data_IF_606925544541
#
_entry.id   IF_606925544541
#
_cell.length_a   1.000
_cell.length_b   1.000
_cell.length_c   1.000
_cell.angle_alpha   90.00
_cell.angle_beta   90.00
_cell.angle_gamma   90.00
#
_symmetry.space_group_name_H-M   'P 1'
#
loop_
_entity.id
_entity.type
_entity.pdbx_description
1 polymer ?
#
# COMPACT_ATOMS: atom_id res chain seq x y z
N UNK A 1 28.26 11.33 20.05
CA UNK A 1 27.43 10.76 19.09
C UNK A 1 26.55 9.26 18.70
N UNK A 2 26.44 8.63 19.92
CA UNK A 2 25.04 7.69 20.01
C UNK A 2 24.36 8.44 20.32
N UNK A 3 24.21 9.45 21.15
CA UNK A 3 23.36 10.22 22.06
C UNK A 3 22.52 10.69 20.98
N UNK A 4 22.38 11.21 19.88
CA UNK A 4 21.60 11.84 18.35
C UNK A 4 20.76 10.86 17.87
N UNK A 5 21.20 9.55 17.98
CA UNK A 5 20.78 8.85 17.30
C UNK A 5 19.61 7.62 18.41
N UNK A 6 20.26 7.71 19.48
CA UNK A 6 19.27 6.90 20.96
C UNK A 6 18.29 8.17 20.89
N UNK A 7 18.44 9.73 20.71
CA UNK A 7 17.53 10.37 21.09
C UNK A 7 16.36 10.35 20.01
N UNK A 8 16.65 10.44 18.29
CA UNK A 8 15.72 9.68 17.58
C UNK A 8 15.02 8.60 17.86
N UNK A 9 15.27 7.54 18.08
CA UNK A 9 14.76 6.33 18.54
C UNK A 9 13.91 6.47 19.30
N UNK A 10 14.23 7.16 20.40
CA UNK A 10 13.06 6.80 21.62
C UNK A 10 12.52 7.85 21.92
N UNK A 11 12.42 9.07 20.60
CA UNK A 11 11.41 9.74 20.70
C UNK A 11 10.17 9.74 20.16
N UNK A 12 9.17 10.33 20.88
CA UNK A 12 7.51 10.18 20.53
C UNK A 12 7.22 10.54 18.62
N UNK A 13 6.32 9.74 17.82
CA UNK A 13 6.50 9.31 16.41
C UNK A 13 6.05 11.01 15.96
N UNK A 14 5.68 11.66 17.08
CA UNK A 14 4.78 13.07 16.70
C UNK A 14 5.60 14.13 16.41
N UNK A 15 6.99 13.95 17.23
CA UNK A 15 8.05 15.17 16.80
C UNK A 15 8.56 15.33 15.10
N UNK A 16 9.11 13.97 15.14
CA UNK A 16 9.37 13.90 13.62
C UNK A 16 8.84 14.17 11.97
N UNK A 17 7.19 13.11 12.30
CA UNK A 17 5.79 13.16 11.79
C UNK A 17 5.36 14.02 11.90
N UNK A 18 4.45 14.50 11.16
CA UNK A 18 3.47 15.19 11.59
C UNK A 18 2.24 14.50 11.30
N UNK A 19 1.48 14.22 12.68
CA UNK A 19 0.59 13.37 13.02
C UNK A 19 -0.49 13.78 13.79
N UNK A 20 -1.83 13.71 13.26
CA UNK A 20 -3.02 14.21 14.49
C UNK A 20 -3.04 13.44 15.76
N UNK A 21 -3.31 13.84 16.93
CA UNK A 21 -3.53 13.59 18.11
C UNK A 21 -4.16 12.22 18.29
N UNK A 22 -5.47 12.32 16.88
CA UNK A 22 -6.25 10.56 17.42
C UNK A 22 -5.42 9.73 16.77
N UNK A 23 -4.55 10.33 15.66
CA UNK A 23 -3.86 8.79 14.89
C UNK A 23 -2.76 8.56 15.73
N UNK A 24 -1.96 9.65 16.67
CA UNK A 24 -0.80 9.42 17.65
C UNK A 24 -1.37 8.41 18.49
N UNK A 25 -2.85 8.52 19.33
CA UNK A 25 -3.41 7.14 20.06
C UNK A 25 -4.04 5.86 19.05
N UNK A 26 -4.31 6.35 17.79
CA UNK A 26 -3.92 5.20 17.60
C UNK A 26 -3.05 3.96 16.93
N UNK A 27 -1.76 4.78 16.89
CA UNK A 27 -0.33 4.38 16.82
C UNK A 27 -0.15 3.48 18.47
N UNK A 28 -0.66 4.51 19.22
CA UNK A 28 -0.01 3.41 21.06
C UNK A 28 -1.07 2.25 20.97
N UNK A 29 -2.14 2.40 20.37
CA UNK A 29 -3.25 0.87 20.92
C UNK A 29 -2.18 -0.22 19.90
N UNK A 30 -1.59 0.35 19.04
CA UNK A 30 -0.56 -0.99 18.18
C UNK A 30 0.40 -1.12 18.68
N UNK A 31 0.59 -0.46 20.33
CA UNK A 31 2.25 -0.22 20.86
C UNK A 31 2.81 0.24 20.35
N UNK A 32 2.77 1.06 19.22
CA UNK A 32 3.77 2.27 18.37
C UNK A 32 3.84 3.58 19.54
N UNK A 33 5.22 3.43 20.48
CA UNK A 33 5.54 4.82 20.99
C UNK A 33 6.34 6.45 20.45
N UNK A 34 7.38 5.21 20.10
CA UNK A 34 8.40 5.99 19.71
C UNK A 34 8.77 5.27 17.94
N UNK A 35 9.94 6.29 17.58
CA UNK A 35 10.08 5.94 16.06
C UNK A 35 10.61 4.87 15.76
N UNK A 36 11.35 4.23 16.74
CA UNK A 36 12.16 2.83 16.85
C UNK A 36 10.74 1.76 16.74
N UNK A 37 9.83 1.28 17.24
CA UNK A 37 8.31 0.74 17.57
C UNK A 37 8.16 1.16 16.32
N UNK A 38 8.32 1.99 15.34
CA UNK A 38 7.69 2.44 14.21
C UNK A 38 8.36 1.81 13.03
N UNK A 39 9.88 1.72 13.10
CA UNK A 39 10.44 1.37 12.05
C UNK A 39 10.41 -0.16 11.82
N UNK A 40 10.16 -0.86 13.21
CA UNK A 40 9.94 -1.96 13.30
C UNK A 40 8.83 -2.84 13.22
N UNK A 41 7.92 -1.90 13.03
CA UNK A 41 6.40 -2.46 13.32
C UNK A 41 6.28 -3.43 11.68
N UNK A 42 6.07 -4.40 11.54
CA UNK A 42 6.34 -5.01 10.27
C UNK A 42 5.01 -5.42 9.93
N UNK A 43 5.13 -5.41 8.79
CA UNK A 43 3.75 -6.18 7.97
C UNK A 43 3.22 -7.48 8.22
N UNK A 44 2.41 -7.80 8.18
CA UNK A 44 1.54 -9.50 8.61
C UNK A 44 1.35 -9.98 7.09
N UNK A 45 1.56 -9.58 6.04
CA UNK A 45 0.96 -10.08 4.79
C UNK A 45 1.35 -8.81 4.10
N UNK A 46 1.88 -9.51 2.77
CA UNK A 46 1.89 -8.86 1.41
C UNK A 46 0.77 -9.17 0.27
N UNK A 47 0.26 -7.96 -0.34
CA UNK A 47 -0.62 -7.95 -1.14
C UNK A 47 0.70 -7.88 -3.02
N UNK A 48 0.17 -8.66 -3.38
CA UNK A 48 0.48 -9.16 -4.69
C UNK A 48 -0.28 -8.08 -5.75
N UNK A 49 0.11 -7.32 -6.49
CA UNK A 49 -0.85 -6.38 -7.65
C UNK A 49 0.20 -7.07 -9.19
N UNK A 50 -1.24 -7.33 -9.84
CA UNK A 50 -0.35 -7.39 -11.31
C UNK A 50 -0.33 -6.05 -11.93
N UNK A 51 0.93 -5.66 -12.09
CA UNK A 51 0.99 -4.57 -13.06
C UNK A 51 0.65 -4.30 -14.68
N UNK A 52 -0.36 -3.83 -15.10
CA UNK A 52 -0.75 -3.47 -16.15
C UNK A 52 -0.61 -4.83 -17.52
N UNK A 53 -1.87 -6.13 -16.46
CA UNK A 53 -2.17 -7.44 -16.89
C UNK A 53 -2.92 -6.82 -18.66
N UNK A 54 -2.75 -7.61 -19.28
CA UNK A 54 -3.64 -8.44 -20.42
C UNK A 54 -5.02 -8.26 -19.91
N UNK A 55 -5.85 -7.62 -19.85
CA UNK A 55 -7.47 -7.67 -19.16
C UNK A 55 -7.84 -8.66 -20.04
N UNK A 56 -7.87 -9.66 -20.92
CA UNK A 56 -7.98 -10.56 -21.52
C UNK A 56 -7.96 -12.00 -20.71
N UNK A 57 -6.57 -11.78 -20.23
CA UNK A 57 -5.60 -13.19 -19.12
C UNK A 57 -5.96 -13.38 -17.85
N UNK A 58 -6.78 -12.06 -17.09
CA UNK A 58 -7.06 -11.93 -15.68
C UNK A 58 -8.14 -12.93 -15.25
N UNK A 59 -8.21 -13.58 -14.18
CA UNK A 59 -9.15 -14.37 -13.44
C UNK A 59 -9.53 -13.64 -12.27
N UNK A 60 -10.30 -14.49 -11.98
CA UNK A 60 -11.49 -13.99 -11.22
C UNK A 60 -11.06 -13.95 -9.63
N UNK A 61 -10.69 -12.80 -9.11
CA UNK A 61 -10.15 -12.56 -7.64
C UNK A 61 -8.86 -12.23 -7.51
N UNK A 62 -8.02 -11.41 -8.43
CA UNK A 62 -6.57 -11.44 -9.68
C UNK A 62 -6.82 -9.87 -8.53
N UNK A 63 -5.86 -9.34 -7.97
CA UNK A 63 -5.15 -7.34 -8.08
C UNK A 63 -4.79 -6.99 -9.00
N UNK A 64 -5.39 -6.27 -9.79
CA UNK A 64 -4.59 -5.56 -10.39
C UNK A 64 -4.28 -4.19 -10.75
N UNK A 65 -3.12 -3.66 -10.88
CA UNK A 65 -3.18 -2.25 -11.23
C UNK A 65 -2.94 -1.94 -12.62
N UNK A 66 -3.91 -1.30 -13.28
CA UNK A 66 -3.42 -0.60 -14.90
C UNK A 66 -4.10 0.60 -15.24
N UNK A 67 -3.55 1.27 -16.26
CA UNK A 67 -4.09 2.64 -16.94
C UNK A 67 -5.24 2.14 -17.11
N UNK A 68 -6.28 2.93 -17.52
CA UNK A 68 -7.60 2.75 -18.26
C UNK A 68 -8.10 4.04 -18.43
N UNK A 69 -8.22 4.13 -19.76
CA UNK A 69 -9.27 5.67 -20.47
C UNK A 69 -11.08 5.48 -20.09
N UNK A 70 -11.47 6.29 -19.76
CA UNK A 70 -13.01 6.17 -19.07
C UNK A 70 -13.79 6.35 -20.45
N UNK A 71 -14.25 5.92 -21.10
CA UNK A 71 -15.37 5.67 -22.46
C UNK A 71 -16.90 5.85 -21.84
N UNK A 72 -17.64 5.76 -20.55
CA UNK A 72 -18.61 6.19 -20.19
C UNK A 72 -18.83 6.33 -18.66
N UNK A 73 -19.63 7.27 -18.49
CA UNK A 73 -20.44 7.29 -16.90
C UNK A 73 -21.86 6.88 -17.08
N UNK A 74 -22.24 6.10 -16.26
CA UNK A 74 -23.29 5.44 -16.28
C UNK A 74 -24.02 6.06 -14.70
N UNK A 75 -24.49 7.68 -14.83
CA UNK A 75 -24.96 7.78 -13.63
C UNK A 75 -26.00 7.07 -12.82
N UNK A 76 -26.46 6.87 -12.09
CA UNK A 76 -27.42 6.26 -10.98
C UNK A 76 -28.55 6.81 -10.99
N UNK A 77 -29.97 6.26 -11.42
CA UNK A 77 -31.23 7.25 -11.69
C UNK A 77 -31.34 7.33 -10.44
N UNK A 78 -31.29 6.46 -9.11
CA UNK A 78 -32.16 6.08 -7.88
C UNK A 78 -30.55 5.93 -7.28
N UNK A 79 -30.57 6.53 -5.70
CA UNK A 79 -29.96 6.36 -4.59
C UNK A 79 -29.39 5.27 -4.59
N UNK A 80 -30.40 4.00 -4.34
CA UNK A 80 -29.95 2.88 -4.72
C UNK A 80 -29.15 2.01 -5.29
N UNK A 81 -29.15 2.51 -6.48
CA UNK A 81 -28.69 1.76 -7.92
C UNK A 81 -27.24 2.01 -8.01
N UNK A 82 -25.78 1.48 -8.41
CA UNK A 82 -24.50 1.79 -8.41
C UNK A 82 -23.89 2.46 -9.64
N UNK A 83 -23.24 3.68 -9.23
CA UNK A 83 -22.53 4.26 -10.13
C UNK A 83 -21.17 3.14 -11.04
N UNK A 84 -21.96 2.96 -12.14
CA UNK A 84 -21.12 2.47 -12.98
C UNK A 84 -20.09 3.12 -14.30
N UNK A 85 -18.68 2.87 -14.39
CA UNK A 85 -17.90 3.66 -15.46
C UNK A 85 -17.79 3.07 -16.41
N UNK A 86 -17.67 2.27 -17.40
CA UNK A 86 -17.07 1.97 -18.13
C UNK A 86 -15.54 2.51 -18.66
N UNK A 87 -14.44 1.38 -18.61
CA UNK A 87 -12.98 1.71 -18.82
C UNK A 87 -12.60 0.91 -19.91
N UNK A 88 -11.76 1.29 -20.57
CA UNK A 88 -10.80 0.28 -21.36
C UNK A 88 -9.21 0.60 -21.33
N UNK A 89 -8.85 -0.19 -21.78
CA UNK A 89 -7.13 -0.29 -21.94
C UNK A 89 -7.04 -0.95 -23.13
N UNK A 90 -5.40 -1.32 -23.89
CA UNK A 90 -5.32 -1.23 -24.95
C UNK A 90 -6.15 -3.04 -25.11
N UNK A 91 -5.77 -3.49 -24.25
CA UNK A 91 -6.17 -5.01 -23.95
C UNK A 91 -7.92 -5.57 -24.19
N UNK A 92 -8.74 -4.70 -23.50
CA UNK A 92 -9.76 -4.57 -23.38
C UNK A 92 -10.94 -3.96 -22.60
N UNK A 93 -12.12 -4.20 -22.51
CA UNK A 93 -12.99 -3.24 -21.54
C UNK A 93 -13.01 -3.67 -19.97
N UNK A 94 -13.37 -2.84 -19.77
CA UNK A 94 -13.48 -3.43 -17.67
C UNK A 94 -14.76 -2.11 -17.31
N UNK A 95 -15.15 -2.37 -16.27
CA UNK A 95 -16.54 -2.20 -15.58
C UNK A 95 -16.05 -1.65 -14.30
N UNK A 96 -15.95 -0.64 -13.91
CA UNK A 96 -15.65 0.67 -12.63
C UNK A 96 -17.09 0.56 -11.83
N UNK A 97 -17.73 -0.20 -10.52
CA UNK A 97 -18.43 -0.57 -10.30
C UNK A 97 -18.27 0.41 -8.38
N UNK A 98 -19.14 1.09 -8.54
CA UNK A 98 -19.12 2.19 -7.16
C UNK A 98 -20.47 2.31 -5.84
N UNK A 99 -20.55 1.41 -5.27
CA UNK A 99 -21.78 1.05 -4.71
C UNK A 99 -21.91 2.40 -4.02
N UNK A 100 -21.05 3.51 -3.22
CA UNK A 100 -21.29 4.66 -2.81
C UNK A 100 -20.62 6.10 -3.36
N UNK A 101 -20.93 7.02 -3.64
CA UNK A 101 -20.15 8.13 -4.34
C UNK A 101 -18.83 8.25 -4.47
N UNK A 102 -18.32 8.04 -5.40
CA UNK A 102 -16.84 8.21 -4.81
C UNK A 102 -16.40 9.48 -4.48
N UNK A 103 -15.06 9.53 -3.74
CA UNK A 103 -14.77 11.09 -3.19
C UNK A 103 -15.15 12.14 -4.61
N UNK A 104 -15.87 13.62 -4.02
CA UNK A 104 -15.68 14.93 -4.84
C UNK A 104 -14.46 14.62 -5.47
N UNK A 105 -13.13 14.52 -4.99
CA UNK A 105 -11.91 15.23 -5.63
C UNK A 105 -11.45 14.25 -6.81
N UNK A 106 -11.54 12.45 -7.20
CA UNK A 106 -12.11 11.98 -7.71
C UNK A 106 -12.87 11.85 -8.91
N UNK A 107 -14.50 12.11 -8.46
CA UNK A 107 -15.37 12.10 -9.41
C UNK A 107 -15.24 13.31 -10.60
N UNK A 108 -14.63 14.67 -9.72
CA UNK A 108 -14.48 15.69 -10.39
C UNK A 108 -13.58 15.67 -11.70
N UNK A 109 -12.46 14.22 -11.32
CA UNK A 109 -11.91 14.23 -12.42
C UNK A 109 -11.94 13.13 -13.45
N UNK A 110 -13.06 12.16 -13.27
CA UNK A 110 -13.51 11.44 -14.18
C UNK A 110 -14.60 12.20 -15.30
N UNK A 111 -13.54 12.18 -16.61
CA UNK A 111 -14.40 12.38 -18.10
C UNK A 111 -13.90 11.61 -18.98
N UNK A 112 -15.34 11.87 -19.66
CA UNK A 112 -14.87 10.91 -20.90
C UNK A 112 -13.33 11.03 -21.40
N UNK A 113 -12.45 9.63 -22.02
CA UNK A 113 -11.37 10.48 -22.43
C UNK A 113 -10.20 10.77 -21.47
N UNK A 114 -10.53 10.49 -20.65
CA UNK A 114 -9.39 10.65 -19.42
C UNK A 114 -8.78 9.66 -18.92
N UNK A 115 -7.43 9.47 -19.01
CA UNK A 115 -6.66 8.37 -18.45
C UNK A 115 -6.31 8.43 -17.27
N UNK A 116 -6.48 7.15 -15.95
CA UNK A 116 -6.10 7.03 -14.87
C UNK A 116 -5.78 5.93 -14.58
N UNK A 117 -4.69 5.52 -13.30
CA UNK A 117 -3.96 4.53 -12.89
C UNK A 117 -5.15 3.88 -11.62
N UNK A 118 -5.52 2.70 -12.05
CA UNK A 118 -6.56 2.15 -11.04
C UNK A 118 -6.12 0.66 -10.33
N UNK A 119 -6.16 0.67 -9.37
CA UNK A 119 -6.24 -0.53 -8.32
C UNK A 119 -7.20 -1.31 -8.06
N UNK A 120 -7.18 -2.51 -8.50
CA UNK A 120 -8.19 -2.99 -7.36
C UNK A 120 -8.06 -4.65 -7.79
N UNK A 121 -9.27 -5.50 -6.94
CA UNK A 121 -9.59 -6.69 -7.35
C UNK A 121 -10.89 -6.80 -8.51
N UNK A 122 -10.63 -7.72 -9.34
CA UNK A 122 -11.22 -7.93 -10.22
C UNK A 122 -12.03 -8.64 -9.99
N UNK A 123 -13.67 -8.98 -10.53
CA UNK A 123 -14.31 -10.08 -10.38
C UNK A 123 -14.99 -10.09 -11.84
N UNK A 124 -15.18 -11.03 -11.77
CA UNK A 124 -16.02 -11.42 -13.71
C UNK A 124 -17.48 -12.05 -12.93
N UNK A 125 -18.37 -11.26 -13.03
CA UNK A 125 -19.94 -10.90 -13.15
C UNK A 125 -20.70 -10.47 -14.15
N UNK A 126 -21.59 -11.28 -14.95
CA UNK A 126 -22.61 -11.12 -15.88
C UNK A 126 -22.19 -10.48 -16.79
N UNK A 127 -20.65 -12.08 -17.71
CA UNK A 127 -20.01 -12.00 -18.47
C UNK A 127 -19.19 -10.40 -18.60
N UNK A 128 -18.88 -9.26 -17.68
CA UNK A 128 -18.08 -8.69 -17.68
C UNK A 128 -17.09 -8.66 -16.51
N UNK A 129 -15.55 -8.10 -16.71
CA UNK A 129 -14.31 -7.96 -16.32
C UNK A 129 -15.09 -6.63 -15.15
N UNK A 130 -15.54 -7.02 -13.99
CA UNK A 130 -15.43 -5.72 -13.05
C UNK A 130 -14.64 -5.55 -11.74
N UNK A 131 -14.26 -4.05 -11.07
CA UNK A 131 -13.84 -3.90 -10.20
C UNK A 131 -14.87 -2.68 -9.57
N UNK A 132 -14.73 -3.35 -8.03
CA UNK A 132 -15.71 -2.99 -7.07
C UNK A 132 -14.55 -2.04 -6.45
N UNK A 133 -15.30 -0.97 -5.94
CA UNK A 133 -14.68 0.29 -5.33
C UNK A 133 -13.40 0.11 -6.04
N UNK A 134 -12.55 1.07 -7.20
CA UNK A 134 -11.10 0.94 -7.31
C UNK A 134 -10.53 1.72 -6.46
N UNK A 135 -9.48 1.21 -6.66
CA UNK A 135 -8.56 2.65 -5.50
C UNK A 135 -8.17 3.24 -6.80
N UNK A 136 -8.04 4.87 -6.96
CA UNK A 136 -7.17 5.71 -8.34
C UNK A 136 -5.70 6.05 -7.49
N UNK A 137 -5.08 5.70 -8.27
CA UNK A 137 -3.20 6.13 -8.26
C UNK A 137 -2.92 7.81 -8.87
N UNK A 138 -2.92 8.89 -8.07
CA UNK A 138 -3.25 9.83 -8.90
C UNK A 138 -1.49 10.02 -9.42
N UNK A 139 -0.40 9.47 -8.84
CA UNK A 139 0.68 9.47 -9.16
C UNK A 139 1.48 7.95 -9.47
N UNK A 140 1.84 7.56 -10.89
CA UNK A 140 1.86 6.75 -11.25
C UNK A 140 3.48 6.31 -10.55
N UNK A 141 4.64 6.93 -10.04
CA UNK A 141 5.58 6.65 -9.11
C UNK A 141 5.06 5.97 -7.60
N UNK A 142 4.08 5.92 -7.57
CA UNK A 142 3.32 5.33 -6.24
C UNK A 142 2.95 3.89 -6.69
N UNK A 143 2.73 3.31 -8.03
CA UNK A 143 2.41 2.13 -8.42
C UNK A 143 3.63 0.90 -7.79
N UNK A 144 2.99 0.43 -6.74
CA UNK A 144 3.64 -1.25 -6.68
C UNK A 144 3.34 -2.02 -6.80
N UNK A 145 3.92 -3.18 -7.24
CA UNK A 145 3.34 -4.57 -7.37
C UNK A 145 3.37 -5.19 -6.02
N UNK A 146 4.51 -5.02 -5.40
CA UNK A 146 4.07 -5.88 -3.91
C UNK A 146 4.00 -4.50 -2.95
N UNK A 147 2.51 -4.65 -2.04
CA UNK A 147 2.23 -3.64 -1.17
C UNK A 147 1.95 -4.34 0.04
N UNK A 148 2.87 -3.97 1.25
CA UNK A 148 2.73 -4.50 2.60
C UNK A 148 1.87 -4.22 2.93
N UNK A 149 0.87 -5.17 3.70
CA UNK A 149 -0.39 -5.10 4.49
C UNK A 149 0.12 -5.22 6.07
N UNK A 150 -0.29 -4.00 7.03
CA UNK A 150 0.67 -4.00 8.64
C UNK A 150 -1.09 -4.38 9.05
N UNK A 151 -0.96 -4.78 10.46
CA UNK A 151 -2.18 -4.60 11.73
C UNK A 151 -2.22 -3.23 11.59
N UNK A 152 -3.97 -3.23 11.69
CA UNK A 152 -4.72 -1.97 11.78
C UNK A 152 -5.47 -2.18 12.75
N UNK A 153 -5.70 -0.69 13.33
CA UNK A 153 -6.57 -0.63 14.13
C UNK A 153 -8.01 0.53 13.07
N UNK A 154 -9.13 0.89 14.38
CA UNK A 154 -10.26 2.08 14.15
C UNK A 154 -8.98 3.50 13.80
N UNK A 155 -9.54 4.24 13.08
CA UNK A 155 -9.06 5.56 12.62
C UNK A 155 -7.50 5.72 11.90
N UNK A 156 -7.00 4.45 11.37
CA UNK A 156 -5.66 4.27 11.12
C UNK A 156 -6.20 3.05 9.85
N UNK A 157 -5.28 3.88 8.52
CA UNK A 157 -5.54 2.61 7.15
C UNK A 157 -4.13 2.38 6.65
N UNK A 158 -3.94 1.26 5.98
CA UNK A 158 -2.37 0.62 5.58
C UNK A 158 -1.67 1.87 4.90
N UNK A 159 -2.62 2.71 4.06
CA UNK A 159 -1.67 3.79 3.20
C UNK A 159 -1.16 4.87 4.13
N UNK A 160 -1.97 5.15 5.22
CA UNK A 160 -1.70 6.22 6.37
C UNK A 160 -0.35 5.54 6.97
N UNK A 161 -0.36 4.53 7.65
CA UNK A 161 0.40 3.65 8.37
C UNK A 161 1.82 3.40 7.60
N UNK A 162 1.67 3.07 6.11
CA UNK A 162 2.40 2.75 5.85
C UNK A 162 3.47 4.47 5.39
N UNK A 163 2.68 5.18 4.84
CA UNK A 163 3.66 6.50 4.71
C UNK A 163 4.33 6.80 6.20
N UNK A 164 3.77 6.51 7.32
CA UNK A 164 4.58 7.15 8.25
C UNK A 164 5.84 6.46 8.30
N UNK A 165 5.60 4.97 8.33
CA UNK A 165 6.72 3.70 8.05
C UNK A 165 7.77 4.60 7.32
N UNK A 166 7.60 5.03 6.25
CA UNK A 166 8.78 5.30 5.12
C UNK A 166 9.37 6.80 5.44
N UNK A 167 8.28 7.78 5.79
CA UNK A 167 8.79 8.87 6.43
C UNK A 167 10.07 8.57 7.67
N UNK A 168 9.56 7.37 8.50
CA UNK A 168 11.14 7.56 9.68
C UNK A 168 11.64 6.40 8.82
N UNK A 169 11.94 5.79 7.54
CA UNK A 169 13.10 5.40 7.19
C UNK A 169 14.25 6.24 6.27
N UNK A 170 13.13 7.28 5.68
CA UNK A 170 14.05 8.56 5.21
C UNK A 170 14.55 9.20 6.13
N UNK A 171 14.04 9.31 7.42
CA UNK A 171 14.37 10.32 8.12
C UNK A 171 15.58 9.00 8.91
N UNK A 172 15.80 8.60 9.38
CA UNK A 172 16.70 6.78 9.46
C UNK A 172 17.82 7.38 9.04
N UNK A 173 17.59 6.82 7.36
CA UNK A 173 18.84 7.23 6.63
C UNK A 173 19.39 8.22 6.19
N UNK A 174 19.02 9.46 6.54
CA UNK A 174 19.75 10.47 6.93
C UNK A 174 20.30 10.76 8.27
N UNK A 175 19.77 10.47 8.73
CA UNK A 175 20.59 10.22 10.38
C UNK A 175 22.06 9.38 10.77
N UNK A 176 21.76 8.07 9.67
CA UNK A 176 22.92 7.36 9.48
C UNK A 176 24.00 7.62 8.88
N UNK A 177 23.72 8.44 7.83
CA UNK A 177 24.95 9.74 6.72
C UNK A 177 25.65 10.67 8.38
N UNK A 178 25.14 11.01 8.81
CA UNK A 178 25.88 11.53 9.96
C UNK A 178 26.42 11.41 10.70
N UNK A 179 27.21 9.92 10.57
CA UNK A 179 27.48 8.93 11.84
C UNK A 179 29.19 8.47 11.25
N UNK A 180 30.22 9.18 12.21
CA UNK A 180 31.59 9.54 11.56
C UNK A 180 32.42 7.70 11.85
N UNK A 181 31.74 6.74 12.74
CA UNK A 181 32.23 5.39 13.32
C UNK A 181 31.60 4.70 12.17
N UNK A 182 33.09 4.13 11.43
CA UNK A 182 32.98 3.15 10.19
C UNK A 182 32.15 1.58 10.44
N UNK A 183 32.01 1.25 11.74
CA UNK A 183 31.85 -0.11 11.89
C UNK A 183 30.51 0.20 12.36
N UNK A 184 29.85 1.03 13.20
CA UNK A 184 28.46 1.28 13.59
C UNK A 184 27.80 1.57 12.31
N UNK A 185 28.55 2.46 11.47
CA UNK A 185 27.68 2.63 10.13
C UNK A 185 27.22 1.25 9.44
N UNK A 186 27.99 0.84 9.10
CA UNK A 186 28.22 -0.30 8.35
C UNK A 186 27.05 -1.25 8.69
N UNK A 187 27.13 -1.33 9.73
CA UNK A 187 25.64 -1.96 10.41
C UNK A 187 24.55 -1.50 10.50
N UNK A 188 24.17 -0.38 11.09
CA UNK A 188 22.99 0.60 10.56
C UNK A 188 22.48 0.92 8.87
N UNK A 189 23.90 0.71 7.70
CA UNK A 189 23.28 0.44 6.88
C UNK A 189 22.52 -0.93 6.52
N UNK A 190 22.90 -2.23 7.10
CA UNK A 190 22.47 -3.40 7.45
C UNK A 190 21.33 -3.35 7.72
N UNK A 191 20.50 -2.80 8.77
CA UNK A 191 19.68 -2.67 9.26
C UNK A 191 18.93 -1.89 8.27
N UNK A 192 19.28 -0.49 7.67
CA UNK A 192 18.38 0.06 6.28
C UNK A 192 18.16 -0.34 5.48
N UNK A 193 19.32 -1.29 4.82
CA UNK A 193 18.55 -2.42 3.69
C UNK A 193 17.59 -3.23 4.36
N UNK A 194 17.75 -4.08 5.29
CA UNK A 194 16.50 -5.37 6.11
C UNK A 194 14.71 -4.10 6.01
N UNK A 195 15.08 -3.10 6.71
CA UNK A 195 14.08 -2.27 6.64
C UNK A 195 13.44 -2.41 5.11
N UNK A 196 14.19 -1.35 4.46
CA UNK A 196 13.97 -1.57 2.91
C UNK A 196 13.22 -2.58 2.14
N UNK A 197 13.86 -4.04 2.33
CA UNK A 197 13.35 -4.50 1.75
C UNK A 197 12.45 -5.30 2.21
N UNK A 198 12.24 -5.11 3.34
CA UNK A 198 11.15 -5.60 4.54
C UNK A 198 9.53 -4.77 4.00
N UNK A 199 9.88 -3.45 4.12
CA UNK A 199 8.49 -2.38 3.52
C UNK A 199 8.11 -2.24 2.40
N UNK A 200 9.74 -1.69 1.52
CA UNK A 200 9.73 -1.22 0.29
C UNK A 200 9.49 -1.98 -0.79
N UNK A 201 9.62 -3.36 -0.38
CA UNK A 201 9.62 -4.25 -1.72
C UNK A 201 9.77 -3.49 -3.27
N UNK A 202 11.00 -3.39 -3.19
CA UNK A 202 11.50 -3.62 -4.80
C UNK A 202 11.53 -4.69 -5.35
N UNK A 203 10.83 -4.68 -6.63
CA UNK A 203 11.33 -6.18 -7.03
C UNK A 203 12.83 -6.32 -7.96
N UNK A 204 13.73 -7.52 -7.13
CA UNK A 204 15.03 -7.74 -7.35
C UNK A 204 14.60 -8.65 -8.80
N UNK A 205 15.65 -7.52 -9.50
CA UNK A 205 15.18 -8.95 -10.95
C UNK A 205 15.74 -10.03 -11.10
N UNK A 206 16.48 -10.74 -10.18
CA UNK A 206 16.86 -11.62 -10.07
C UNK A 206 15.86 -13.06 -9.41
N UNK A 207 14.95 -12.46 -8.82
CA UNK A 207 13.57 -13.67 -8.35
C UNK A 207 12.88 -14.11 -9.46
N UNK A 208 13.21 -13.66 -10.75
CA UNK A 208 11.96 -14.40 -12.29
C UNK A 208 12.61 -15.73 -12.38
N UNK A 209 12.35 -16.48 -12.33
CA UNK A 209 11.51 -17.76 -12.90
C UNK A 209 10.44 -18.92 -12.21
N UNK A 210 9.74 -19.48 -12.75
CA UNK A 210 8.64 -19.75 -11.70
C UNK A 210 8.20 -21.06 -11.40
N UNK A 211 7.31 -21.72 -10.69
CA UNK A 211 6.36 -22.55 -11.19
C UNK A 211 5.15 -22.30 -9.59
N UNK A 212 3.97 -22.75 -10.33
CA UNK A 212 2.57 -22.95 -9.56
C UNK A 212 3.18 -23.75 -8.33
N UNK A 213 3.08 -23.26 -7.11
CA UNK A 213 2.03 -24.38 -6.20
C UNK A 213 1.26 -23.46 -5.30
N UNK A 214 0.43 -23.78 -5.06
CA UNK A 214 -0.58 -23.56 -3.72
C UNK A 214 -0.01 -23.68 -2.34
N UNK A 215 0.79 -22.84 -2.03
CA UNK A 215 1.81 -22.75 -0.64
C UNK A 215 0.42 -22.68 0.44
N UNK A 216 -0.38 -23.22 0.63
CA UNK A 216 -0.81 -23.21 1.68
C UNK A 216 -0.31 -23.19 2.80
N UNK A 217 0.25 -22.05 3.42
CA UNK A 217 0.60 -21.85 5.06
C UNK A 217 -0.11 -21.88 6.05
N UNK A 218 -0.44 -22.81 6.21
CA UNK A 218 -1.31 -23.08 8.25
C UNK A 218 -0.37 -22.36 9.13
N UNK A 219 -1.19 -21.64 9.32
CA UNK A 219 -0.48 -20.10 10.39
C UNK A 219 -0.64 -21.48 11.55
N UNK A 220 0.68 -21.77 12.24
CA UNK A 220 0.71 -22.37 12.87
C UNK A 220 0.22 -21.40 14.34
N UNK A 221 -0.61 -21.71 15.23
CA UNK A 221 -1.22 -20.19 15.86
C UNK A 221 -0.22 -20.74 17.08
N UNK A 222 0.65 -20.06 17.03
CA UNK A 222 1.67 -19.54 18.12
C UNK A 222 1.55 -18.34 18.73
N UNK A 223 0.15 -18.28 19.77
CA UNK A 223 0.24 -17.05 20.41
C UNK A 223 1.43 -16.65 21.56
N UNK A 224 2.21 -15.77 21.24
CA UNK A 224 3.32 -15.32 22.03
C UNK A 224 2.85 -14.78 23.30
N UNK A 225 3.46 -15.31 24.97
CA UNK A 225 2.59 -15.01 25.88
C UNK A 225 3.34 -13.55 26.20
N UNK A 226 1.60 -12.75 26.32
CA UNK A 226 1.78 -10.98 26.52
C UNK A 226 2.22 -10.93 27.63
N UNK A 227 2.96 -9.67 28.14
CA UNK A 227 3.40 -9.23 29.76
C UNK A 227 1.76 -9.25 30.53
#
# INVERSE_FOLDING_TARGET
>A
MLTILEKFLFSPVKTFINIREDTVSALKRLGINNIRDLLFYLPVSYQNKILSPNLTEVRDGDIIQTEIVVESINLPKKSSQPLKITASNDTGSLLLVFFHKPPPFIFNKLQVGTSHIISGKVQFFDHYLQISHPEFIVNPKLAKEIEPIYSLTYLLSNKQLYSYIIKAIEIFEEKCKSIEDKEVKDYLDIILQNLQMLHVFRHCEEACMPTKQSINVKLINSRWPRP
#
